data_IF_898242603931
#
_entry.id   IF_898242603931
#
_cell.length_a   1.000
_cell.length_b   1.000
_cell.length_c   1.000
_cell.angle_alpha   90.00
_cell.angle_beta   90.00
_cell.angle_gamma   90.00
#
_symmetry.space_group_name_H-M   'P 1'
#
loop_
_entity.id
_entity.type
_entity.pdbx_description
1 polymer ?
#
# COMPACT_ATOMS: atom_id res chain seq x y z
N UNK A 1 29.32 -31.67 -33.79
CA UNK A 1 28.92 -30.93 -33.74
C UNK A 1 27.60 -30.63 -34.30
N UNK A 2 26.15 -30.49 -33.95
CA UNK A 2 25.15 -30.07 -35.03
C UNK A 2 24.73 -28.51 -34.34
N UNK A 3 24.79 -27.30 -35.40
CA UNK A 3 23.89 -26.49 -35.19
C UNK A 3 22.71 -26.27 -35.75
N UNK A 4 21.82 -25.68 -35.29
CA UNK A 4 20.42 -25.35 -35.60
C UNK A 4 20.09 -23.75 -35.73
N UNK A 5 19.73 -23.78 -37.17
CA UNK A 5 19.26 -21.92 -37.03
C UNK A 5 17.58 -21.47 -36.66
N UNK A 6 17.83 -20.80 -36.45
CA UNK A 6 15.95 -20.91 -36.09
C UNK A 6 15.81 -19.94 -36.89
N UNK A 7 14.79 -19.71 -37.79
CA UNK A 7 14.43 -18.56 -38.72
C UNK A 7 12.65 -18.57 -38.33
N UNK A 8 12.10 -17.25 -37.93
CA UNK A 8 10.72 -17.04 -37.99
C UNK A 8 10.51 -17.01 -36.11
N UNK A 9 11.36 -16.40 -35.72
CA UNK A 9 11.00 -16.45 -33.81
C UNK A 9 11.07 -15.28 -33.44
N UNK A 10 11.20 -14.07 -34.81
CA UNK A 10 10.99 -12.59 -34.62
C UNK A 10 10.08 -11.73 -34.00
N UNK A 11 8.89 -12.42 -34.46
CA UNK A 11 7.48 -12.35 -33.87
C UNK A 11 7.21 -12.33 -32.51
N UNK A 12 7.73 -13.94 -31.94
CA UNK A 12 7.59 -14.20 -31.28
C UNK A 12 8.58 -13.40 -29.71
N UNK A 13 9.84 -13.09 -30.15
CA UNK A 13 10.74 -12.21 -29.26
C UNK A 13 10.04 -10.56 -29.54
N UNK A 14 9.26 -9.98 -30.39
CA UNK A 14 8.86 -8.70 -30.71
C UNK A 14 7.26 -8.87 -29.25
N UNK A 15 6.81 -10.12 -29.49
CA UNK A 15 5.63 -10.15 -28.32
C UNK A 15 6.21 -10.02 -26.89
N UNK A 16 7.43 -10.92 -26.52
CA UNK A 16 7.88 -10.48 -25.03
C UNK A 16 7.94 -9.15 -25.34
N UNK A 17 9.15 -8.80 -25.71
CA UNK A 17 9.47 -7.19 -25.59
C UNK A 17 8.14 -6.23 -25.45
N UNK A 18 6.81 -6.37 -25.96
CA UNK A 18 5.67 -5.72 -25.67
C UNK A 18 4.98 -5.70 -24.41
N UNK A 19 5.40 -7.23 -24.35
CA UNK A 19 4.61 -7.77 -22.82
C UNK A 19 5.71 -7.36 -21.48
N UNK A 20 6.83 -7.09 -21.71
CA UNK A 20 7.86 -6.14 -21.02
C UNK A 20 7.32 -4.87 -20.51
N UNK A 21 7.54 -4.18 -21.54
CA UNK A 21 6.90 -3.46 -21.63
C UNK A 21 5.93 -2.75 -21.40
N UNK A 22 4.59 -3.24 -21.52
CA UNK A 22 3.00 -3.26 -21.09
C UNK A 22 3.30 -2.87 -19.31
N UNK A 23 4.32 -4.52 -18.62
CA UNK A 23 4.50 -4.69 -17.08
C UNK A 23 5.15 -3.38 -16.53
N UNK A 24 5.78 -2.72 -17.38
CA UNK A 24 6.65 -2.24 -16.85
C UNK A 24 6.24 -0.29 -16.66
N UNK A 25 5.08 -0.77 -17.38
CA UNK A 25 3.97 0.45 -17.32
C UNK A 25 2.62 0.48 -16.58
N UNK A 26 2.23 -0.79 -16.78
CA UNK A 26 1.07 -1.03 -15.65
C UNK A 26 1.76 -1.51 -13.90
N UNK A 27 2.48 -2.02 -13.74
CA UNK A 27 2.80 -2.16 -12.37
C UNK A 27 2.65 -0.80 -11.74
N UNK A 28 3.61 0.21 -11.50
CA UNK A 28 3.07 1.43 -10.93
C UNK A 28 1.85 1.66 -10.70
N UNK A 29 1.24 1.84 -11.66
CA UNK A 29 -0.19 1.85 -12.02
C UNK A 29 -1.32 1.18 -11.15
N UNK A 30 -1.21 -0.35 -10.81
CA UNK A 30 -1.44 -1.37 -10.12
C UNK A 30 -1.06 -1.45 -8.63
N UNK A 31 0.25 -0.90 -8.43
CA UNK A 31 0.53 -0.53 -6.82
C UNK A 31 -0.25 0.76 -6.45
N UNK A 32 -0.03 1.76 -7.09
CA UNK A 32 -1.53 2.66 -6.81
C UNK A 32 -2.82 2.69 -6.21
N UNK A 33 -3.60 2.14 -7.04
CA UNK A 33 -4.75 1.25 -7.34
C UNK A 33 -4.88 0.28 -6.31
N UNK A 34 -3.86 -0.54 -5.73
CA UNK A 34 -4.23 -1.59 -5.01
C UNK A 34 -3.75 -0.45 -3.62
N UNK A 35 -2.94 0.24 -3.89
CA UNK A 35 -2.73 1.07 -2.13
C UNK A 35 -3.82 2.11 -1.78
N UNK A 36 -4.29 2.12 -2.69
CA UNK A 36 -5.81 3.60 -2.29
C UNK A 36 -7.08 2.46 -1.89
N UNK A 37 -7.28 1.68 -2.31
CA UNK A 37 -8.09 0.69 -1.40
C UNK A 37 -7.96 0.28 -0.16
N UNK A 38 -6.66 -0.38 -0.51
CA UNK A 38 -5.98 -0.35 1.53
C UNK A 38 -5.77 0.53 2.36
N UNK A 39 -5.79 2.26 1.51
CA UNK A 39 -5.76 2.97 2.60
C UNK A 39 -6.78 3.40 2.74
N UNK A 40 -8.14 3.39 1.96
CA UNK A 40 -9.65 3.59 2.36
C UNK A 40 -10.03 2.75 3.59
N UNK A 41 -9.38 1.33 3.28
CA UNK A 41 -10.04 -0.07 4.06
C UNK A 41 -9.63 0.03 5.61
N UNK A 42 -8.53 0.71 5.41
CA UNK A 42 -7.31 0.76 6.84
C UNK A 42 -8.35 2.18 7.65
N UNK A 43 -8.57 3.13 6.90
CA UNK A 43 -8.93 4.54 7.64
C UNK A 43 -10.03 3.69 8.26
N UNK A 44 -11.11 3.36 7.13
CA UNK A 44 -13.12 3.27 7.55
C UNK A 44 -12.53 2.01 8.48
N UNK A 45 -11.97 1.02 8.45
CA UNK A 45 -11.97 -0.18 10.12
C UNK A 45 -11.55 0.57 10.89
N UNK A 46 -10.65 1.63 11.14
CA UNK A 46 -9.89 2.47 11.90
C UNK A 46 -11.14 3.34 12.76
N UNK A 47 -11.85 3.74 12.13
CA UNK A 47 -13.07 4.75 12.27
C UNK A 47 -14.25 3.29 12.90
N UNK A 48 -14.42 2.76 12.40
CA UNK A 48 -15.38 1.34 12.97
C UNK A 48 -14.97 0.87 14.12
N UNK A 49 -13.86 0.39 14.69
CA UNK A 49 -13.13 0.15 15.18
C UNK A 49 -13.50 1.36 16.77
N UNK A 50 -14.11 2.98 16.30
CA UNK A 50 -13.86 3.64 17.28
C UNK A 50 -12.67 3.98 17.83
N UNK A 51 -11.60 4.13 17.05
CA UNK A 51 -10.36 4.49 17.21
C UNK A 51 -10.45 5.85 16.81
N UNK A 52 -10.69 6.99 18.02
CA UNK A 52 -10.99 8.11 17.57
C UNK A 52 -9.84 8.97 17.30
N UNK A 53 -10.21 9.87 16.23
CA UNK A 53 -9.51 10.72 15.28
C UNK A 53 -8.65 11.59 16.02
N UNK A 54 -7.20 10.83 16.93
CA UNK A 54 -6.33 11.41 17.86
C UNK A 54 -5.15 12.25 16.95
N UNK A 55 -5.84 13.61 17.32
CA UNK A 55 -5.05 14.55 16.73
C UNK A 55 -4.83 14.54 15.02
N UNK A 56 -5.97 13.83 14.22
CA UNK A 56 -5.41 13.51 12.90
C UNK A 56 -5.04 12.19 12.38
N UNK A 57 -4.65 10.98 13.03
CA UNK A 57 -4.56 9.74 13.00
C UNK A 57 -5.20 9.15 12.01
N UNK A 58 -6.19 8.74 11.67
CA UNK A 58 -7.12 8.11 10.81
C UNK A 58 -6.32 8.86 9.03
N UNK A 59 -6.67 10.32 9.03
CA UNK A 59 -6.28 10.75 8.01
C UNK A 59 -4.64 10.65 7.82
N UNK A 60 -3.97 10.59 8.97
CA UNK A 60 -2.45 9.77 8.65
C UNK A 60 -2.43 8.69 7.52
N UNK A 61 -3.62 7.97 7.89
CA UNK A 61 -3.13 6.24 7.02
C UNK A 61 -2.40 6.68 5.35
N UNK A 62 -1.72 6.45 4.75
CA UNK A 62 -1.73 7.12 3.80
C UNK A 62 -0.13 6.20 2.90
N UNK A 63 -0.45 5.55 1.32
CA UNK A 63 0.88 5.13 1.24
C UNK A 63 1.87 6.14 0.96
N UNK A 64 2.92 4.93 0.58
CA UNK A 64 4.46 5.65 0.57
C UNK A 64 4.17 6.25 -0.83
N UNK A 65 5.38 6.78 -1.36
CA UNK A 65 5.64 6.65 -2.94
C UNK A 65 6.09 5.39 -3.03
N UNK A 66 6.02 4.78 -4.39
CA UNK A 66 6.33 3.73 -4.71
C UNK A 66 7.84 3.06 -4.92
N UNK A 67 8.41 2.22 -4.39
CA UNK A 67 10.39 1.90 -3.96
C UNK A 67 10.66 1.19 -4.52
N UNK A 68 11.43 0.86 -4.73
CA UNK A 68 12.42 -0.44 -5.18
C UNK A 68 13.01 -0.14 -6.79
N UNK A 69 13.13 -1.34 -7.06
CA UNK A 69 13.80 -0.78 -8.60
C UNK A 69 13.04 -1.72 -9.55
N UNK A 70 13.96 -1.86 -10.49
CA UNK A 70 13.07 -2.84 -12.28
C UNK A 70 12.84 -4.42 -11.78
N UNK A 71 13.67 -4.90 -10.95
CA UNK A 71 13.01 -6.00 -10.48
C UNK A 71 12.33 -6.50 -9.21
N UNK A 72 11.92 -5.27 -8.30
CA UNK A 72 10.97 -5.43 -7.23
C UNK A 72 10.36 -3.73 -7.40
N UNK A 73 9.24 -3.45 -7.42
CA UNK A 73 8.32 -2.73 -6.75
C UNK A 73 7.21 -2.91 -5.94
N UNK A 74 7.39 -1.91 -4.95
CA UNK A 74 6.16 -1.86 -3.74
C UNK A 74 5.79 -0.71 -3.32
N UNK A 75 4.55 -0.70 -2.19
CA UNK A 75 4.63 0.28 -1.94
C UNK A 75 3.89 -0.22 -0.45
N UNK A 76 4.04 0.80 0.67
CA UNK A 76 3.59 0.72 2.19
C UNK A 76 2.51 1.61 2.57
N UNK A 77 1.50 1.17 2.94
CA UNK A 77 0.47 1.58 3.85
C UNK A 77 0.49 1.71 5.15
N UNK A 78 0.58 2.82 5.56
CA UNK A 78 0.69 2.88 7.16
C UNK A 78 0.13 4.18 7.56
N UNK A 79 0.20 4.87 8.95
CA UNK A 79 0.02 6.05 9.68
C UNK A 79 1.50 6.82 9.70
N UNK A 80 0.91 8.17 8.16
CA UNK A 80 2.26 9.01 8.12
C UNK A 80 2.27 10.31 9.27
N UNK A 81 3.47 10.65 9.59
CA UNK A 81 3.55 12.03 10.16
C UNK A 81 3.74 11.60 11.77
N UNK A 82 3.59 12.44 12.61
CA UNK A 82 3.41 12.72 13.55
C UNK A 82 2.39 14.04 14.46
N UNK A 83 1.70 13.33 15.22
CA UNK A 83 0.78 14.07 16.58
C UNK A 83 1.72 15.28 17.39
N UNK A 84 1.22 16.09 17.73
CA UNK A 84 1.55 16.84 18.93
C UNK A 84 0.65 16.11 20.35
N UNK A 85 2.08 15.34 20.83
CA UNK A 85 1.70 14.94 22.15
C UNK A 85 1.78 16.35 23.62
N UNK A 86 2.92 16.72 23.56
CA UNK A 86 3.61 17.47 24.72
C UNK A 86 2.75 18.36 25.19
N UNK A 87 3.01 18.85 26.81
CA UNK A 87 1.98 19.53 26.97
C UNK A 87 2.89 20.97 26.89
N UNK A 88 2.55 22.25 25.61
CA UNK A 88 3.20 23.31 25.36
C UNK A 88 3.41 24.68 26.75
N UNK A 89 2.25 24.36 27.78
CA UNK A 89 1.96 25.18 28.66
C UNK A 89 3.39 24.79 30.04
N UNK A 90 3.66 23.39 29.89
CA UNK A 90 4.80 23.00 30.70
C UNK A 90 6.34 22.91 29.73
N UNK A 91 6.11 23.67 28.38
CA UNK A 91 7.22 23.62 27.95
C UNK A 91 8.02 22.44 27.09
N UNK A 92 7.22 21.10 27.09
CA UNK A 92 7.08 20.15 26.46
C UNK A 92 6.30 19.98 24.95
N UNK A 93 7.52 20.31 23.97
CA UNK A 93 6.86 20.43 22.64
C UNK A 93 7.06 18.68 22.08
N UNK A 94 7.10 17.15 22.70
CA UNK A 94 6.99 16.33 22.28
C UNK A 94 5.82 16.01 20.97
N UNK A 95 6.25 15.40 19.99
CA UNK A 95 5.27 14.45 19.46
C UNK A 95 5.67 12.90 19.77
N UNK A 96 4.28 12.38 18.95
CA UNK A 96 4.59 11.35 18.55
C UNK A 96 4.03 10.67 16.84
N UNK A 97 4.75 9.97 16.92
CA UNK A 97 4.48 9.13 15.05
C UNK A 97 3.58 8.61 15.62
N UNK A 98 2.58 8.61 14.36
CA UNK A 98 1.35 8.07 14.13
C UNK A 98 1.62 6.67 13.66
N UNK A 99 2.33 6.39 13.25
CA UNK A 99 2.88 4.70 13.06
C UNK A 99 2.78 4.18 14.55
N UNK A 100 3.48 4.90 16.08
CA UNK A 100 3.28 4.09 17.08
C UNK A 100 1.93 4.10 17.47
N UNK A 101 1.20 5.28 17.55
CA UNK A 101 -0.44 5.37 17.78
C UNK A 101 -0.78 4.40 17.37
N UNK A 102 -0.65 3.77 16.05
CA UNK A 102 -1.14 2.93 14.82
C UNK A 102 -1.19 1.46 15.80
N UNK A 103 0.79 1.25 15.86
CA UNK A 103 1.03 0.29 17.03
C UNK A 103 0.18 -0.08 17.95
N UNK A 104 0.17 1.11 18.98
CA UNK A 104 -0.58 0.98 20.19
C UNK A 104 -1.85 0.36 19.83
N UNK A 105 -2.50 0.91 18.61
CA UNK A 105 -4.42 0.87 18.41
C UNK A 105 -4.27 -0.78 18.23
N UNK A 106 -3.22 -1.41 17.10
CA UNK A 106 -3.00 -2.84 16.55
C UNK A 106 -2.89 -3.58 17.60
N UNK A 107 -2.18 -3.52 18.23
CA UNK A 107 -1.57 -4.55 19.53
C UNK A 107 -1.89 -4.22 21.38
N UNK A 108 -2.42 -3.06 21.39
CA UNK A 108 -3.01 -3.11 22.64
C UNK A 108 -1.90 -2.43 23.31
N UNK A 109 -1.71 -2.62 24.57
CA UNK A 109 -0.97 -2.57 25.83
C UNK A 109 -1.46 -2.86 27.09
N UNK A 110 -1.08 -3.06 28.06
CA UNK A 110 -1.53 -3.60 29.20
C UNK A 110 -2.77 -2.93 29.70
N UNK A 111 -3.03 -1.43 29.55
CA UNK A 111 -3.87 -0.77 29.72
C UNK A 111 -4.82 -0.31 29.04
N UNK A 112 -4.80 -0.51 27.39
CA UNK A 112 -5.64 -0.22 26.16
C UNK A 112 -5.93 -1.60 25.21
N UNK A 113 -6.99 -1.94 25.60
CA UNK A 113 -7.36 -3.38 24.49
C UNK A 113 -7.05 -2.95 23.23
N UNK A 114 -6.29 -4.35 22.19
CA UNK A 114 -6.06 -4.07 20.79
C UNK A 114 -7.40 -3.74 20.28
N UNK A 115 -6.97 -3.02 19.51
CA UNK A 115 -8.35 -2.77 17.97
C UNK A 115 -7.63 -3.15 16.75
N UNK A 116 -7.28 -3.98 16.46
CA UNK A 116 -6.53 -4.69 15.04
C UNK A 116 -7.17 -4.47 13.66
N UNK A 117 -7.39 -3.23 13.58
CA UNK A 117 -7.91 -1.91 12.81
C UNK A 117 -7.00 -2.63 11.07
N UNK A 118 -5.77 -2.79 11.15
CA UNK A 118 -4.63 -3.29 9.77
C UNK A 118 -5.10 -4.31 9.49
N UNK A 119 -5.04 -5.05 10.60
CA UNK A 119 -5.26 -6.65 10.17
C UNK A 119 -6.97 -6.95 9.34
N UNK A 120 -7.47 -6.57 10.16
CA UNK A 120 -8.83 -6.36 9.82
C UNK A 120 -9.26 -6.15 8.25
N UNK A 121 -8.83 -4.81 8.36
CA UNK A 121 -8.95 -4.22 6.47
C UNK A 121 -8.20 -4.82 5.80
N UNK A 122 -7.26 -5.30 5.92
CA UNK A 122 -6.14 -5.74 5.07
C UNK A 122 -6.69 -7.47 4.82
N UNK A 123 -7.00 -8.06 5.48
CA UNK A 123 -8.19 -9.45 5.10
C UNK A 123 -9.42 -9.11 4.71
N UNK A 124 -10.45 -7.82 5.32
CA UNK A 124 -11.29 -7.74 4.12
C UNK A 124 -11.29 -7.10 2.75
N UNK A 125 -10.18 -6.44 2.45
CA UNK A 125 -9.65 -5.31 1.45
C UNK A 125 -8.37 -6.59 0.43
N UNK A 126 -8.68 -7.85 0.88
CA UNK A 126 -7.43 -8.69 0.04
C UNK A 126 -8.32 -8.80 -1.22
N UNK A 127 -9.27 -9.03 -1.53
CA UNK A 127 -9.98 -9.28 -3.18
C UNK A 127 -10.14 -8.34 -3.76
N UNK A 128 -10.68 -7.07 -3.45
CA UNK A 128 -10.80 -5.63 -3.21
C UNK A 128 -9.55 -5.06 -3.92
N UNK A 129 -8.78 -5.19 -3.39
CA UNK A 129 -7.03 -4.74 -3.80
C UNK A 129 -6.47 -5.30 -5.15
N UNK A 130 -6.75 -7.17 -4.95
CA UNK A 130 -6.42 -7.63 -6.17
C UNK A 130 -6.94 -7.25 -7.30
N UNK A 131 -8.84 -7.31 -7.40
CA UNK A 131 -9.58 -6.83 -8.18
C UNK A 131 -9.42 -5.69 -8.85
N UNK A 132 -8.92 -4.58 -7.94
CA UNK A 132 -8.18 -3.58 -8.46
C UNK A 132 -7.02 -3.03 -8.91
N UNK A 133 -6.00 -3.88 -9.21
CA UNK A 133 -4.96 -4.22 -9.78
C UNK A 133 -5.20 -4.49 -10.91
N UNK A 134 -5.82 -5.73 -11.13
CA UNK A 134 -6.37 -6.57 -12.07
C UNK A 134 -6.96 -5.29 -12.96
N UNK A 135 -7.68 -4.64 -12.18
CA UNK A 135 -8.40 -3.94 -13.39
C UNK A 135 -7.79 -3.01 -14.12
N UNK A 136 -6.45 -2.35 -13.66
CA UNK A 136 -5.47 -1.71 -14.43
C UNK A 136 -4.42 -2.44 -15.05
N UNK A 137 -4.27 -3.55 -14.81
CA UNK A 137 -3.83 -4.49 -15.44
C UNK A 137 -4.54 -4.48 -17.23
N UNK A 138 -5.72 -5.13 -16.76
CA UNK A 138 -6.39 -5.13 -18.01
C UNK A 138 -6.59 -4.02 -18.49
N UNK A 139 -6.95 -2.62 -18.11
CA UNK A 139 -6.77 -1.66 -19.28
C UNK A 139 -5.43 -1.23 -19.89
N UNK A 140 -4.51 -1.27 -19.15
CA UNK A 140 -3.17 -1.57 -19.71
C UNK A 140 -2.71 -2.54 -21.13
N UNK A 141 -3.00 -3.70 -20.80
CA UNK A 141 -2.69 -4.73 -21.93
C UNK A 141 -3.87 -4.90 -22.70
N UNK A 142 -5.16 -4.84 -22.60
CA UNK A 142 -6.13 -5.15 -23.73
C UNK A 142 -6.75 -3.26 -24.06
N UNK A 143 -6.30 -2.88 -23.90
CA UNK A 143 -6.55 -1.41 -24.35
C UNK A 143 -5.97 -0.54 -25.73
#
# INVERSE_FOLDING_TARGET
>A
MGEFTTIGLEEVAQKFLRMEEAATKAVPLMLEAGAAVLVKAQQDEAAAMGIKETAGFIQSIAATKIKGDDTERYVEVYPQGKAKHGNDRKGDKSNVRYATIGFIAQYGTSKIPARPYMTAANEKAHQQTTDAMYEVWQGVNNG
#
